data_IF_136897128957
#
_entry.id   IF_136897128957
#
_cell.length_a   1.000
_cell.length_b   1.000
_cell.length_c   1.000
_cell.angle_alpha   90.00
_cell.angle_beta   90.00
_cell.angle_gamma   90.00
#
_symmetry.space_group_name_H-M   'P 1'
#
loop_
_entity.id
_entity.type
_entity.pdbx_description
1 polymer ?
#
# COMPACT_ATOMS: atom_id res chain seq x y z
N UNK A 1 25.05 9.27 17.08
CA UNK A 1 25.44 9.41 15.44
C UNK A 1 24.22 7.99 14.75
N UNK A 2 23.92 8.40 14.46
CA UNK A 2 23.04 7.47 13.50
C UNK A 2 21.87 6.66 13.95
N UNK A 3 20.33 7.09 13.91
CA UNK A 3 19.58 5.77 13.23
C UNK A 3 19.16 6.42 12.01
N UNK A 4 19.81 5.89 10.64
CA UNK A 4 18.90 6.50 9.67
C UNK A 4 17.58 5.63 9.49
N UNK A 5 16.70 6.28 9.25
CA UNK A 5 15.13 5.36 9.33
C UNK A 5 15.23 4.24 8.58
N UNK A 6 15.17 2.82 8.85
CA UNK A 6 15.18 1.58 7.81
C UNK A 6 14.09 2.02 7.20
N UNK A 7 13.84 1.78 5.66
CA UNK A 7 12.99 1.79 4.97
C UNK A 7 12.05 0.33 4.78
N UNK A 8 10.78 -0.12 5.14
CA UNK A 8 10.82 -1.43 5.62
C UNK A 8 10.06 -1.82 4.27
N UNK A 9 9.88 -0.85 3.73
CA UNK A 9 9.46 -1.22 2.26
C UNK A 9 8.47 -0.60 1.67
N UNK A 10 7.72 -0.50 0.35
CA UNK A 10 6.98 0.69 -0.74
C UNK A 10 5.37 0.05 -0.38
N UNK A 11 4.51 0.56 -0.10
CA UNK A 11 2.82 0.49 -0.57
C UNK A 11 3.01 -0.27 -1.77
N UNK A 12 1.68 -1.08 -1.55
CA UNK A 12 1.72 -1.90 -2.98
C UNK A 12 0.12 -1.30 -2.72
N UNK A 13 -0.67 -0.61 -2.57
CA UNK A 13 -2.00 -0.19 -2.48
C UNK A 13 -2.83 -1.22 -2.09
N UNK A 14 -3.00 -2.11 -1.64
CA UNK A 14 -3.58 -3.43 -1.16
C UNK A 14 -3.73 -3.88 0.40
N UNK A 15 -4.50 -3.29 1.07
CA UNK A 15 -4.08 -3.19 2.16
C UNK A 15 -5.93 -3.99 2.98
N UNK A 16 -5.60 -4.79 3.76
CA UNK A 16 -6.66 -5.49 4.24
C UNK A 16 -6.57 -4.91 5.98
N UNK A 17 -8.03 -4.37 6.23
CA UNK A 17 -8.08 -4.21 7.09
C UNK A 17 -9.55 -4.56 8.02
N UNK A 18 -9.51 -4.73 9.77
CA UNK A 18 -10.55 -5.36 10.08
C UNK A 18 -12.00 -3.45 9.95
N UNK A 19 -12.92 -4.57 10.07
CA UNK A 19 -14.45 -3.62 10.38
C UNK A 19 -14.12 -1.84 11.28
N UNK A 20 -13.42 -2.33 12.40
CA UNK A 20 -13.24 -1.59 13.24
C UNK A 20 -11.95 -0.44 12.75
N UNK A 21 -11.20 -1.27 12.46
CA UNK A 21 -9.48 -0.37 11.47
C UNK A 21 -10.50 0.80 10.71
N UNK A 22 -11.62 0.27 9.93
CA UNK A 22 -12.19 1.01 8.64
C UNK A 22 -13.26 2.13 9.43
N UNK A 23 -13.45 1.96 10.52
CA UNK A 23 -14.20 2.86 11.61
C UNK A 23 -13.36 4.00 11.38
N UNK A 24 -11.89 3.63 12.16
CA UNK A 24 -11.03 4.68 12.76
C UNK A 24 -10.35 5.39 11.80
N UNK A 25 -10.45 5.07 10.17
CA UNK A 25 -9.79 5.71 9.21
C UNK A 25 -10.95 6.71 9.08
N UNK A 26 -11.96 5.99 8.99
CA UNK A 26 -13.27 7.20 8.56
C UNK A 26 -13.73 8.52 9.43
N UNK A 27 -13.59 8.19 10.93
CA UNK A 27 -13.21 9.23 12.00
C UNK A 27 -12.43 10.55 11.90
N UNK A 28 -10.85 9.61 11.25
CA UNK A 28 -9.84 10.81 11.09
C UNK A 28 -10.47 11.41 9.58
N UNK A 29 -10.85 10.99 8.29
CA UNK A 29 -11.15 11.51 7.24
C UNK A 29 -12.75 12.87 7.63
N UNK A 30 -13.64 12.40 8.62
CA UNK A 30 -14.62 13.03 8.65
C UNK A 30 -13.77 14.56 9.68
N UNK A 31 -13.03 14.15 10.01
CA UNK A 31 -12.51 15.45 10.95
C UNK A 31 -11.53 16.15 10.57
N UNK A 32 -10.79 15.68 9.57
CA UNK A 32 -9.80 16.53 8.51
C UNK A 32 -10.49 17.28 6.96
N UNK A 33 -11.85 16.20 7.11
CA UNK A 33 -12.59 17.23 5.69
C UNK A 33 -13.32 18.37 6.05
N UNK A 34 -13.22 18.67 7.52
CA UNK A 34 -13.86 20.13 8.05
C UNK A 34 -12.45 20.98 7.56
N UNK A 35 -11.40 20.19 7.64
CA UNK A 35 -9.97 21.64 7.32
C UNK A 35 -9.96 21.34 5.95
N UNK A 36 -9.49 20.46 5.19
CA UNK A 36 -9.04 20.02 3.53
C UNK A 36 -9.86 18.89 3.46
N UNK A 37 -10.47 19.08 1.51
CA UNK A 37 -10.37 17.93 1.53
C UNK A 37 -9.50 17.05 0.22
N UNK A 38 -7.80 17.59 0.75
CA UNK A 38 -6.73 17.14 0.04
C UNK A 38 -6.52 16.14 1.16
N UNK A 39 -7.05 14.65 2.05
CA UNK A 39 -6.88 13.60 2.95
C UNK A 39 -6.62 12.50 1.77
N UNK A 40 -5.54 11.78 1.99
CA UNK A 40 -5.29 10.78 1.67
C UNK A 40 -5.82 9.63 2.55
N UNK A 41 -5.78 8.53 1.69
CA UNK A 41 -6.16 7.12 2.65
C UNK A 41 -4.57 6.65 3.36
N UNK A 42 -3.51 6.95 2.58
CA UNK A 42 -2.48 6.36 2.83
C UNK A 42 -1.75 6.91 4.45
N UNK A 43 -1.38 8.22 4.74
CA UNK A 43 -0.44 8.92 5.61
C UNK A 43 -1.76 9.47 6.21
N UNK A 44 -3.32 10.19 6.07
CA UNK A 44 -4.31 10.72 7.33
C UNK A 44 -4.78 9.14 7.23
N UNK A 45 -5.03 8.60 6.47
CA UNK A 45 -5.88 7.19 6.98
C UNK A 45 -5.19 6.13 8.04
N UNK A 46 -4.46 5.59 7.00
CA UNK A 46 -3.99 4.40 7.46
C UNK A 46 -2.77 4.75 8.97
N UNK A 47 -2.25 5.60 8.36
CA UNK A 47 -1.11 6.11 9.38
C UNK A 47 -1.92 6.73 11.21
N UNK A 48 -2.75 7.76 10.80
CA UNK A 48 -3.52 7.93 11.93
C UNK A 48 -3.99 6.66 12.96
N UNK A 49 -4.99 6.14 12.03
CA UNK A 49 -5.53 5.10 12.24
C UNK A 49 -4.67 4.40 13.56
N UNK A 50 -3.45 4.24 12.41
CA UNK A 50 -2.85 2.81 13.53
C UNK A 50 -2.56 3.18 14.69
N UNK A 51 -2.09 4.21 14.82
CA UNK A 51 -1.92 5.23 15.84
C UNK A 51 -2.88 5.06 17.81
N UNK A 52 -3.75 4.70 17.13
CA UNK A 52 -5.12 3.81 18.20
C UNK A 52 -5.14 2.36 18.01
N UNK A 53 -4.98 1.91 16.27
CA UNK A 53 -4.96 0.20 16.26
C UNK A 53 -4.12 -0.22 15.77
N UNK A 54 -3.45 -1.23 15.86
CA UNK A 54 -2.42 -1.69 15.43
C UNK A 54 -2.85 -1.98 13.92
N UNK A 55 -1.64 -1.64 13.27
CA UNK A 55 -1.63 -1.69 11.76
C UNK A 55 -0.42 -2.78 11.30
N UNK A 56 0.01 -4.04 11.52
CA UNK A 56 0.56 -4.88 10.39
C UNK A 56 1.37 -5.08 9.57
N UNK A 57 2.21 -4.40 9.21
CA UNK A 57 2.58 -4.64 7.69
C UNK A 57 3.62 -6.03 7.32
N UNK A 58 2.75 -6.28 6.14
CA UNK A 58 3.42 -7.51 5.45
C UNK A 58 4.42 -7.63 4.55
N UNK A 59 5.59 -7.74 4.79
CA UNK A 59 6.42 -7.70 3.37
C UNK A 59 7.00 -8.93 2.62
N UNK A 60 6.55 -8.32 1.25
CA UNK A 60 6.89 -9.87 0.59
C UNK A 60 8.16 -8.99 -0.94
N UNK A 61 9.69 -9.62 0.22
CA UNK A 61 10.75 -9.23 -0.71
C UNK A 61 10.87 -9.43 -2.52
N UNK A 62 9.97 -10.19 -2.75
CA UNK A 62 10.11 -10.20 -4.40
C UNK A 62 8.57 -10.26 -5.07
N UNK A 63 7.72 -9.44 -4.67
CA UNK A 63 6.28 -9.67 -4.94
C UNK A 63 6.27 -8.56 -5.79
N UNK A 64 5.68 -9.31 -7.62
CA UNK A 64 5.33 -8.59 -8.50
C UNK A 64 4.42 -7.98 -8.86
N UNK A 65 4.72 -6.46 -8.90
CA UNK A 65 3.45 -5.83 -8.88
C UNK A 65 3.78 -4.22 -9.96
N UNK A 66 2.48 -3.39 -9.87
CA UNK A 66 2.99 -2.26 -10.49
C UNK A 66 1.95 -1.51 -10.42
N UNK A 67 1.67 -0.24 -9.54
CA UNK A 67 0.82 1.09 -10.27
C UNK A 67 1.07 1.34 -11.42
N UNK A 68 -0.23 2.23 -11.85
CA UNK A 68 -0.10 2.87 -13.74
C UNK A 68 -0.88 4.00 -13.46
N UNK A 69 -0.07 5.24 -13.06
CA UNK A 69 -0.75 6.34 -13.07
C UNK A 69 -0.35 7.42 -14.51
N UNK A 70 0.80 6.79 -14.93
CA UNK A 70 1.18 7.39 -16.09
C UNK A 70 1.78 6.58 -17.07
N UNK A 71 2.37 6.81 -18.76
CA UNK A 71 2.97 6.58 -19.39
C UNK A 71 4.21 5.59 -19.15
N UNK A 72 5.16 6.18 -18.41
CA UNK A 72 6.29 5.12 -18.22
C UNK A 72 5.80 4.02 -16.79
N UNK A 73 4.70 4.07 -16.15
CA UNK A 73 4.27 3.12 -15.50
C UNK A 73 3.35 1.62 -16.18
N UNK A 74 3.52 2.48 -17.34
CA UNK A 74 2.31 1.95 -18.28
C UNK A 74 3.52 1.01 -19.09
N UNK A 75 4.64 1.47 -19.73
CA UNK A 75 5.39 1.14 -20.41
C UNK A 75 6.19 -0.34 -19.78
N UNK A 76 6.82 0.22 -18.20
CA UNK A 76 7.39 -0.90 -17.37
C UNK A 76 6.29 -1.94 -17.18
N UNK A 77 5.32 -1.69 -16.74
CA UNK A 77 4.38 -2.81 -16.73
C UNK A 77 4.17 -4.02 -17.81
N UNK A 78 3.90 -2.92 -18.99
CA UNK A 78 3.57 -3.89 -20.33
C UNK A 78 4.89 -4.51 -20.90
N UNK A 79 5.90 -4.28 -20.51
CA UNK A 79 7.67 -4.53 -20.87
C UNK A 79 8.40 -5.79 -19.82
N UNK A 80 7.76 -5.16 -18.75
CA UNK A 80 8.66 -6.18 -17.76
C UNK A 80 7.14 -6.86 -16.62
N UNK A 81 6.61 -6.29 -16.13
CA UNK A 81 5.82 -6.63 -14.91
C UNK A 81 4.62 -7.77 -15.24
N UNK A 82 3.77 -7.41 -16.21
CA UNK A 82 3.09 -8.26 -16.32
C UNK A 82 3.00 -10.02 -17.17
N UNK A 83 4.37 -9.67 -18.22
CA UNK A 83 4.94 -10.61 -18.83
C UNK A 83 5.55 -12.03 -17.04
N UNK A 84 6.43 -11.23 -16.60
CA UNK A 84 6.61 -11.63 -15.30
C UNK A 84 5.51 -12.15 -14.22
N UNK A 85 4.13 -11.39 -14.30
CA UNK A 85 3.26 -11.71 -13.46
C UNK A 85 2.48 -12.79 -14.14
N UNK A 86 2.61 -13.01 -15.32
CA UNK A 86 1.80 -14.46 -16.43
C UNK A 86 2.99 -15.99 -15.89
N UNK A 87 4.19 -15.70 -16.26
CA UNK A 87 5.26 -16.42 -16.08
C UNK A 87 5.18 -17.17 -14.29
N UNK A 88 4.88 -16.45 -13.14
CA UNK A 88 4.22 -16.74 -11.52
C UNK A 88 3.21 -17.47 -11.74
N UNK A 89 1.99 -16.55 -12.42
CA UNK A 89 1.16 -17.58 -12.16
C UNK A 89 0.41 -19.06 -12.62
N UNK A 90 1.56 -19.13 -13.71
CA UNK A 90 1.54 -20.42 -14.23
C UNK A 90 2.68 -21.19 -13.58
N UNK A 91 3.75 -21.01 -12.74
CA UNK A 91 4.11 -22.11 -11.78
C UNK A 91 2.92 -22.52 -10.64
N UNK A 92 3.25 -24.00 -10.71
CA UNK A 92 1.96 -24.53 -9.92
C UNK A 92 2.42 -23.67 -8.12
N UNK A 93 1.60 -23.56 -7.37
CA UNK A 93 1.65 -23.25 -5.67
C UNK A 93 2.44 -24.09 -5.08
N UNK A 94 3.70 -23.61 -4.98
CA UNK A 94 4.34 -23.95 -3.48
C UNK A 94 5.80 -25.13 -3.69
N UNK A 95 6.48 -24.65 -5.28
CA UNK A 95 7.90 -25.01 -5.54
C UNK A 95 8.41 -24.48 -5.14
#
# INVERSE_FOLDING_TARGET
>A
LGDAHELAGELVGITKVSLPFLRAMLAVGERLFRETLKVDYELEGLVQAARARPLPVHLVRDLVWAEIDDLHHLERARARIYPELIRRDALPAGC
#
